data_IF_808635850172
#
_entry.id   IF_808635850172
#
_cell.length_a   1.000
_cell.length_b   1.000
_cell.length_c   1.000
_cell.angle_alpha   90.00
_cell.angle_beta   90.00
_cell.angle_gamma   90.00
#
_symmetry.space_group_name_H-M   'P 1'
#
loop_
_entity.id
_entity.type
_entity.pdbx_description
1 polymer ?
#
# COMPACT_ATOMS: atom_id res chain seq x y z
N UNK A 1 10.37 15.36 87.16
CA UNK A 1 9.25 15.59 86.19
C UNK A 1 9.31 14.94 85.07
N UNK A 2 8.22 15.20 84.38
CA UNK A 2 7.84 14.11 83.24
C UNK A 2 7.82 14.73 81.96
N UNK A 3 7.99 13.79 81.01
CA UNK A 3 7.69 13.82 79.64
C UNK A 3 8.24 12.28 78.91
N UNK A 4 8.07 11.32 78.45
CA UNK A 4 6.37 11.31 77.66
C UNK A 4 6.14 12.07 75.78
N UNK A 5 6.51 11.60 75.01
CA UNK A 5 6.19 10.21 74.78
C UNK A 5 7.00 10.41 73.18
N UNK A 6 7.14 9.18 72.05
CA UNK A 6 6.69 8.27 72.08
C UNK A 6 7.22 6.75 71.14
N UNK A 7 6.87 5.78 71.26
CA UNK A 7 7.26 4.92 69.37
C UNK A 7 6.81 5.67 68.28
N UNK A 8 7.10 5.18 67.69
CA UNK A 8 6.48 5.05 66.10
C UNK A 8 7.36 3.38 64.89
N UNK A 9 6.08 2.48 64.54
CA UNK A 9 6.69 1.50 64.25
C UNK A 9 6.49 1.50 62.85
N UNK A 10 7.86 1.58 62.75
CA UNK A 10 8.26 1.34 60.46
C UNK A 10 7.40 0.20 60.21
N UNK A 11 6.56 0.27 59.08
CA UNK A 11 5.76 -0.18 58.55
C UNK A 11 6.46 0.07 56.93
N UNK A 12 7.02 -1.07 56.44
CA UNK A 12 7.32 -1.02 54.71
C UNK A 12 6.17 -1.55 54.16
N UNK A 13 5.72 -0.36 53.09
CA UNK A 13 4.71 -1.05 51.75
C UNK A 13 5.91 -1.44 50.34
N UNK A 14 5.07 -2.34 49.85
CA UNK A 14 6.27 -2.91 48.75
C UNK A 14 5.99 -1.78 47.77
N UNK A 15 6.58 -2.03 46.55
CA UNK A 15 6.94 -1.07 45.27
C UNK A 15 5.74 -1.35 43.93
N UNK A 16 4.99 -0.28 43.90
CA UNK A 16 4.22 -0.40 42.51
C UNK A 16 4.67 -0.16 41.57
N UNK A 17 4.17 -1.05 40.73
CA UNK A 17 4.63 -1.22 39.25
C UNK A 17 4.26 -0.32 38.28
N UNK A 18 5.05 1.20 38.02
CA UNK A 18 4.12 1.77 37.09
C UNK A 18 4.65 1.10 36.08
N UNK A 19 3.63 0.69 35.31
CA UNK A 19 3.95 0.07 33.91
C UNK A 19 3.42 1.28 32.87
N UNK A 20 4.73 1.81 32.86
CA UNK A 20 5.09 2.52 31.73
C UNK A 20 4.56 1.90 29.86
N UNK A 21 3.50 2.00 29.32
CA UNK A 21 3.43 1.68 28.34
C UNK A 21 4.18 2.50 27.38
N UNK A 22 5.12 2.24 26.73
CA UNK A 22 5.93 2.43 26.12
C UNK A 22 4.95 2.33 24.53
N UNK A 23 4.51 3.84 24.23
CA UNK A 23 4.07 4.14 23.13
C UNK A 23 5.24 4.16 22.00
N UNK A 24 5.32 3.00 21.45
CA UNK A 24 6.10 3.06 20.06
C UNK A 24 5.99 4.02 19.32
N UNK A 25 7.15 4.62 18.97
CA UNK A 25 8.08 5.70 18.81
C UNK A 25 8.21 5.06 17.30
N UNK A 26 8.12 5.27 16.03
CA UNK A 26 8.91 4.97 14.62
C UNK A 26 10.28 4.64 15.10
N UNK A 27 10.98 4.23 15.43
CA UNK A 27 12.39 4.65 15.25
C UNK A 27 12.76 4.74 13.64
N UNK A 28 13.67 6.61 14.12
CA UNK A 28 13.67 6.77 12.76
C UNK A 28 15.01 5.59 12.32
N UNK A 29 14.53 4.54 11.22
CA UNK A 29 15.75 3.56 10.66
C UNK A 29 16.71 4.14 10.04
N UNK A 30 18.22 4.24 10.35
CA UNK A 30 19.03 5.01 9.72
C UNK A 30 19.15 4.76 7.93
N UNK A 31 19.40 5.89 6.70
CA UNK A 31 19.47 5.56 5.49
C UNK A 31 20.08 4.19 4.82
N UNK A 32 21.13 3.87 6.11
CA UNK A 32 22.49 3.11 5.76
C UNK A 32 21.94 1.38 5.83
N UNK A 33 20.91 1.28 6.23
CA UNK A 33 20.32 0.13 6.13
C UNK A 33 18.80 -0.18 5.69
N UNK A 34 18.31 0.47 4.77
CA UNK A 34 17.38 -0.13 3.52
C UNK A 34 17.48 -1.12 2.71
N UNK A 35 17.52 -2.27 3.54
CA UNK A 35 17.48 -3.32 2.11
C UNK A 35 15.98 -3.75 1.73
N UNK A 36 15.50 -4.17 0.43
CA UNK A 36 14.32 -3.51 0.18
C UNK A 36 13.73 -5.00 -0.18
N UNK A 37 12.27 -5.18 0.14
CA UNK A 37 12.24 -6.80 -0.19
C UNK A 37 11.82 -7.00 -1.79
N UNK A 38 12.40 -8.13 -2.12
CA UNK A 38 12.48 -8.10 -3.45
C UNK A 38 11.11 -8.86 -4.32
N UNK A 39 10.35 -8.58 -5.29
CA UNK A 39 9.19 -9.44 -5.84
C UNK A 39 10.11 -10.47 -6.98
N UNK A 40 9.27 -11.64 -6.95
CA UNK A 40 9.82 -12.17 -7.79
C UNK A 40 9.45 -12.13 -9.53
N UNK A 41 8.95 -11.24 -9.45
CA UNK A 41 9.29 -10.48 -10.87
C UNK A 41 8.97 -9.04 -11.10
N UNK A 42 9.40 -8.60 -11.62
CA UNK A 42 9.64 -7.07 -12.25
C UNK A 42 8.12 -6.52 -12.73
N UNK A 43 7.46 -5.44 -12.60
CA UNK A 43 5.90 -5.35 -13.07
C UNK A 43 6.20 -3.74 -13.23
N UNK A 44 5.26 -3.58 -14.31
CA UNK A 44 5.08 -2.08 -15.22
C UNK A 44 3.31 -1.90 -14.79
N UNK A 45 2.94 -0.40 -14.42
CA UNK A 45 2.14 -0.05 -14.21
C UNK A 45 1.61 0.92 -15.25
N UNK A 46 0.80 0.95 -15.70
CA UNK A 46 0.48 1.68 -16.83
C UNK A 46 -1.02 2.14 -16.96
N UNK A 47 -1.06 3.39 -17.43
CA UNK A 47 -2.52 4.46 -17.56
C UNK A 47 -2.87 4.51 -18.72
N UNK A 48 -3.90 4.08 -18.91
CA UNK A 48 -5.09 4.94 -20.17
C UNK A 48 -5.74 5.79 -19.44
N UNK A 49 -5.99 6.61 -20.89
CA UNK A 49 -6.87 7.46 -20.84
C UNK A 49 -7.85 7.77 -22.02
N UNK A 50 -8.87 7.39 -22.45
CA UNK A 50 -9.78 7.55 -23.33
C UNK A 50 -9.78 9.11 -23.91
N UNK A 51 -8.66 9.65 -24.42
CA UNK A 51 -8.64 10.62 -25.26
C UNK A 51 -9.35 10.24 -27.22
N UNK A 52 -10.60 10.91 -27.14
CA UNK A 52 -11.34 10.16 -28.92
C UNK A 52 -11.16 11.04 -30.07
N UNK A 53 -9.57 11.46 -29.55
CA UNK A 53 -9.35 12.56 -31.06
C UNK A 53 -7.92 11.77 -30.98
N UNK A 54 -7.66 10.19 -30.57
CA UNK A 54 -6.29 9.93 -30.55
C UNK A 54 -6.09 8.28 -30.64
N UNK A 55 -5.43 7.42 -30.91
CA UNK A 55 -5.47 5.77 -31.19
C UNK A 55 -5.87 5.78 -29.81
N UNK A 56 -5.94 3.93 -29.59
CA UNK A 56 -6.34 3.47 -28.56
C UNK A 56 -4.61 3.52 -28.17
N UNK A 57 -3.82 2.65 -28.69
CA UNK A 57 -1.74 3.13 -28.76
C UNK A 57 -1.72 4.17 -27.93
N UNK A 58 -1.94 5.61 -28.35
CA UNK A 58 -1.80 6.86 -28.16
C UNK A 58 -2.09 7.02 -26.67
N UNK A 59 -3.22 6.66 -26.07
CA UNK A 59 -3.91 7.32 -25.16
C UNK A 59 -3.31 6.03 -23.99
N UNK A 60 -2.66 5.05 -24.42
CA UNK A 60 -1.79 4.47 -23.31
C UNK A 60 -0.53 4.94 -22.63
N UNK A 61 -0.41 4.63 -21.60
CA UNK A 61 1.12 5.05 -21.12
C UNK A 61 1.97 4.47 -19.91
N UNK A 62 2.95 3.98 -20.11
CA UNK A 62 3.63 3.62 -18.95
C UNK A 62 3.85 4.62 -18.00
N UNK A 63 3.46 4.40 -16.68
CA UNK A 63 3.72 5.43 -15.55
C UNK A 63 4.91 4.75 -15.01
N UNK A 64 5.11 3.81 -14.44
CA UNK A 64 6.47 3.42 -13.59
C UNK A 64 7.02 1.74 -14.12
N UNK A 65 8.09 1.59 -13.32
CA UNK A 65 8.18 0.33 -13.64
C UNK A 65 8.90 -0.30 -11.83
N UNK A 66 8.58 -1.18 -11.41
CA UNK A 66 8.93 -1.59 -10.02
C UNK A 66 9.20 -3.24 -9.57
N UNK A 67 10.22 -3.57 -9.24
CA UNK A 67 10.67 -4.85 -8.56
C UNK A 67 10.98 -5.01 -7.40
N UNK A 68 10.39 -3.94 -6.65
CA UNK A 68 10.60 -4.59 -4.92
C UNK A 68 9.21 -3.43 -4.76
N UNK A 69 8.82 -4.18 -3.40
CA UNK A 69 7.57 -4.07 -2.41
C UNK A 69 7.42 -2.66 -2.04
N UNK A 70 8.88 -2.21 -1.98
CA UNK A 70 8.61 -0.51 -1.47
C UNK A 70 8.60 0.16 -2.16
N UNK A 71 9.32 0.08 -3.50
CA UNK A 71 8.77 0.48 -4.69
C UNK A 71 7.82 0.67 -5.68
N UNK A 72 7.07 -0.12 -5.38
CA UNK A 72 5.05 -0.30 -5.36
C UNK A 72 4.60 0.58 -4.82
N UNK A 73 4.73 0.25 -3.14
CA UNK A 73 4.46 1.31 -1.78
C UNK A 73 4.93 2.99 -2.23
N UNK A 74 6.06 3.28 -2.56
CA UNK A 74 6.30 4.54 -3.08
C UNK A 74 5.10 4.52 -3.99
N UNK A 75 4.72 4.05 -5.05
CA UNK A 75 4.36 4.42 -6.77
C UNK A 75 2.94 4.74 -5.98
N UNK A 76 2.39 3.53 -5.14
CA UNK A 76 0.98 4.02 -4.77
C UNK A 76 0.53 5.06 -3.77
N UNK A 77 1.67 5.47 -3.54
CA UNK A 77 1.11 6.50 -2.21
C UNK A 77 1.30 7.82 -3.54
N UNK A 78 1.90 7.68 -4.83
CA UNK A 78 1.62 9.18 -5.42
C UNK A 78 0.51 8.74 -6.85
N UNK A 79 0.45 7.87 -6.93
CA UNK A 79 -0.82 7.44 -7.63
C UNK A 79 -2.77 8.26 -7.33
N UNK A 80 -3.16 8.47 -8.12
CA UNK A 80 -4.65 8.80 -8.00
C UNK A 80 -5.39 6.73 -7.60
N UNK A 81 -6.36 6.99 -6.96
CA UNK A 81 -7.30 5.77 -5.81
C UNK A 81 -7.92 5.49 -6.87
N UNK A 82 -8.20 4.28 -6.98
CA UNK A 82 -9.26 3.53 -8.08
C UNK A 82 -10.46 4.43 -8.56
N UNK A 83 -10.95 4.68 -7.33
CA UNK A 83 -12.32 5.11 -6.80
C UNK A 83 -12.26 6.47 -7.51
N UNK A 84 -11.03 7.09 -7.28
CA UNK A 84 -11.58 8.55 -8.09
C UNK A 84 -10.91 8.93 -8.97
N UNK A 85 -10.35 7.81 -10.13
CA UNK A 85 -9.83 8.13 -11.43
C UNK A 85 -11.90 8.68 -12.65
N UNK A 86 -11.17 9.53 -13.40
CA UNK A 86 -12.21 10.27 -14.06
C UNK A 86 -12.90 8.75 -15.00
N UNK A 87 -13.87 9.20 -15.10
CA UNK A 87 -14.22 8.13 -16.20
C UNK A 87 -13.28 7.68 -17.74
N UNK A 88 -13.47 6.81 -18.19
CA UNK A 88 -12.70 6.67 -19.07
C UNK A 88 -10.87 6.37 -18.87
N UNK A 89 -10.60 6.64 -17.77
CA UNK A 89 -9.31 6.23 -17.30
C UNK A 89 -9.12 4.85 -16.62
N UNK A 90 -8.25 4.01 -16.82
CA UNK A 90 -8.04 2.90 -16.15
C UNK A 90 -6.21 2.98 -16.01
N UNK A 91 -6.25 1.80 -14.93
CA UNK A 91 -4.63 1.18 -14.87
C UNK A 91 -4.73 0.04 -15.35
N UNK A 92 -3.50 -0.82 -15.54
CA UNK A 92 -2.97 -1.98 -15.88
C UNK A 92 -1.69 -2.33 -15.37
N UNK A 93 -1.96 -3.53 -14.47
CA UNK A 93 -0.51 -3.62 -13.90
C UNK A 93 -0.03 -5.05 -14.95
N UNK A 94 0.90 -4.95 -15.45
CA UNK A 94 1.54 -6.18 -16.29
C UNK A 94 2.86 -6.06 -15.73
N UNK A 95 3.54 -7.37 -16.01
CA UNK A 95 4.66 -7.96 -15.72
C UNK A 95 5.78 -7.40 -17.08
N UNK A 96 6.64 -6.75 -16.46
CA UNK A 96 7.61 -6.06 -17.23
C UNK A 96 8.06 -7.17 -18.89
N UNK A 97 8.03 -6.33 -19.87
CA UNK A 97 8.13 -7.13 -21.17
C UNK A 97 6.87 -7.16 -21.16
N UNK A 98 5.57 -7.40 -20.90
CA UNK A 98 4.45 -7.85 -21.41
C UNK A 98 3.68 -6.11 -21.88
N UNK A 99 2.85 -5.96 -22.85
CA UNK A 99 1.93 -4.85 -22.94
C UNK A 99 0.45 -5.21 -22.66
N UNK A 100 -0.02 -3.85 -22.16
CA UNK A 100 -1.27 -4.34 -21.89
C UNK A 100 -1.87 -4.25 -22.76
N UNK A 101 -2.03 -5.21 -23.84
CA UNK A 101 -2.88 -5.17 -25.16
C UNK A 101 -3.33 -6.68 -25.64
N UNK A 102 -4.45 -6.99 -26.37
CA UNK A 102 -4.57 -7.63 -26.93
C UNK A 102 -3.33 -8.58 -28.15
N UNK A 103 -3.00 -7.52 -28.83
CA UNK A 103 -2.08 -8.16 -29.71
C UNK A 103 -1.03 -9.04 -29.14
N UNK A 104 -0.28 -8.52 -28.09
CA UNK A 104 0.42 -9.07 -27.30
C UNK A 104 0.54 -10.55 -27.52
N UNK A 105 1.57 -10.85 -28.05
CA UNK A 105 1.97 -12.79 -27.76
C UNK A 105 2.00 -13.22 -26.34
N UNK A 106 2.43 -12.63 -25.44
CA UNK A 106 1.39 -13.13 -24.25
C UNK A 106 -0.06 -13.52 -23.97
N UNK A 107 -0.74 -12.24 -24.40
CA UNK A 107 -1.78 -12.02 -24.16
C UNK A 107 -2.88 -12.49 -24.87
N UNK A 108 -2.32 -13.17 -26.66
CA UNK A 108 -3.53 -13.29 -27.66
C UNK A 108 -3.53 -14.52 -27.26
N UNK A 109 -3.59 -15.61 -26.68
CA UNK A 109 -3.97 -16.88 -26.39
C UNK A 109 -3.96 -16.87 -25.15
N UNK A 110 -4.78 -15.67 -23.67
CA UNK A 110 -5.23 -15.94 -22.95
C UNK A 110 -6.62 -15.73 -22.52
N UNK A 111 -6.82 -14.75 -21.61
CA UNK A 111 -8.11 -14.69 -21.03
C UNK A 111 -8.30 -13.85 -19.84
N UNK A 112 -9.27 -13.07 -19.21
CA UNK A 112 -9.35 -12.77 -18.00
C UNK A 112 -10.84 -12.46 -17.39
N UNK A 113 -10.46 -12.74 -15.75
CA UNK A 113 -11.66 -12.72 -15.16
C UNK A 113 -12.18 -11.32 -15.24
N UNK A 114 -13.43 -10.76 -15.32
CA UNK A 114 -14.12 -9.49 -15.23
C UNK A 114 -15.04 -9.37 -14.01
N UNK A 115 -14.63 -8.53 -13.15
CA UNK A 115 -15.62 -8.04 -12.49
C UNK A 115 -15.93 -6.66 -12.42
N UNK A 116 -17.41 -6.70 -12.37
CA UNK A 116 -17.92 -5.50 -12.77
C UNK A 116 -18.56 -4.80 -11.65
N UNK A 117 -18.31 -3.94 -10.82
CA UNK A 117 -18.58 -3.15 -9.78
C UNK A 117 -19.86 -2.34 -9.88
N UNK A 118 -21.09 -2.03 -9.57
CA UNK A 118 -22.05 -0.83 -9.43
C UNK A 118 -21.36 -0.01 -9.14
N UNK A 119 -22.49 0.99 -9.37
CA UNK A 119 -21.70 2.65 -8.75
C UNK A 119 -21.57 2.92 -7.44
N UNK A 120 -22.26 1.84 -6.55
CA UNK A 120 -22.27 2.29 -5.16
C UNK A 120 -21.15 1.78 -4.98
N UNK A 121 -20.77 -0.13 -4.99
CA UNK A 121 -19.81 -0.54 -4.29
C UNK A 121 -18.29 -0.22 -5.14
N UNK A 122 -18.08 0.59 -6.10
CA UNK A 122 -17.23 1.72 -6.50
C UNK A 122 -16.22 2.72 -5.96
N UNK A 123 -17.42 3.13 -4.92
CA UNK A 123 -17.26 3.70 -4.13
C UNK A 123 -16.68 3.48 -2.42
N UNK A 124 -17.26 2.40 -2.33
CA UNK A 124 -16.43 1.02 -0.87
C UNK A 124 -15.60 0.29 -1.15
N UNK A 125 -15.66 -0.06 -2.25
CA UNK A 125 -15.53 -1.61 -2.10
C UNK A 125 -13.84 -1.59 -3.41
N UNK A 126 -13.63 -0.91 -4.42
CA UNK A 126 -12.89 -0.20 -5.12
C UNK A 126 -11.32 -0.41 -5.21
N UNK A 127 -11.43 0.36 -3.89
CA UNK A 127 -9.69 0.46 -3.76
C UNK A 127 -9.33 -0.52 -2.82
N UNK A 128 -9.71 -1.20 -2.18
CA UNK A 128 -9.98 -2.67 -1.27
C UNK A 128 -9.85 -3.43 -2.03
N UNK A 129 -10.11 -3.86 -3.06
CA UNK A 129 -10.56 -4.92 -4.13
C UNK A 129 -9.15 -4.46 -5.23
N UNK A 130 -8.87 -3.53 -5.29
CA UNK A 130 -7.45 -3.44 -6.27
C UNK A 130 -6.16 -3.47 -5.44
N UNK A 131 -6.69 -2.78 -4.01
CA UNK A 131 -5.31 -3.25 -3.32
C UNK A 131 -5.18 -5.17 -3.23
N UNK A 132 -6.41 -5.52 -2.66
CA UNK A 132 -6.18 -7.09 -2.99
C UNK A 132 -5.61 -7.69 -3.85
N UNK A 133 -5.95 -7.37 -5.23
CA UNK A 133 -5.59 -7.67 -6.36
C UNK A 133 -4.10 -7.76 -6.55
N UNK A 134 -3.37 -6.27 -6.18
CA UNK A 134 -2.08 -6.67 -6.03
C UNK A 134 -1.31 -6.86 -4.98
N UNK A 135 -1.95 -7.46 -3.55
CA UNK A 135 -1.08 -7.85 -2.87
C UNK A 135 -0.81 -9.53 -2.88
N UNK A 136 0.04 -10.10 -3.61
CA UNK A 136 -0.02 -11.42 -4.21
C UNK A 136 1.11 -12.17 -3.66
#
# INVERSE_FOLDING_TARGET
>A
MATVESEATTQSQPPEEEGKTEAASPEIVKPEHYIKHPLQNRWALWFFKNDKNKTWQANLRLISKFDTVEDFWALYNHIQLCSNLISGCDYSLFKDGIEPMWEDEKNKRGGRWLLTLSKQQRKTDLDRIWLETENL
#
